data_IF_691063563973
#
_entry.id   IF_691063563973
#
_cell.length_a   1.000
_cell.length_b   1.000
_cell.length_c   1.000
_cell.angle_alpha   90.00
_cell.angle_beta   90.00
_cell.angle_gamma   90.00
#
_symmetry.space_group_name_H-M   'P 1'
#
loop_
_entity.id
_entity.type
_entity.pdbx_description
1 polymer ?
#
# COMPACT_ATOMS: atom_id res chain seq x y z
N UNK A 1 5.48 -14.62 11.68
CA UNK A 1 4.17 -14.32 11.26
C UNK A 1 3.64 -14.16 9.21
N UNK A 2 4.34 -13.85 8.88
CA UNK A 2 4.20 -13.95 6.91
C UNK A 2 4.44 -15.17 6.81
N UNK A 3 5.15 -16.33 7.25
CA UNK A 3 4.52 -17.51 7.12
C UNK A 3 3.62 -18.43 7.72
N UNK A 4 3.13 -17.71 8.18
CA UNK A 4 1.64 -18.12 9.06
C UNK A 4 0.83 -17.55 8.06
N UNK A 5 0.75 -16.22 7.96
CA UNK A 5 -0.19 -15.85 7.07
C UNK A 5 -0.16 -16.85 5.11
N UNK A 6 0.77 -16.77 4.59
CA UNK A 6 1.17 -17.72 3.75
C UNK A 6 0.67 -18.94 4.00
N UNK A 7 0.85 -19.96 5.16
CA UNK A 7 0.32 -21.41 4.84
C UNK A 7 -1.22 -21.27 5.18
N UNK A 8 -1.70 -20.40 5.96
CA UNK A 8 -3.29 -19.76 5.73
C UNK A 8 -4.05 -20.06 4.83
N UNK A 9 -3.41 -18.53 3.89
CA UNK A 9 -4.15 -17.92 2.71
C UNK A 9 -4.09 -19.06 1.17
N UNK A 10 -2.53 -19.31 1.47
CA UNK A 10 -2.07 -19.79 0.02
C UNK A 10 -1.64 -20.79 0.32
N UNK A 11 -2.34 -21.49 -0.98
CA UNK A 11 -2.33 -22.86 -0.62
C UNK A 11 -1.24 -23.32 -1.83
N UNK A 12 -0.18 -24.32 -1.14
CA UNK A 12 0.97 -24.36 -1.84
C UNK A 12 2.20 -23.75 -1.64
N UNK A 13 2.32 -22.64 -0.67
CA UNK A 13 2.93 -21.63 -0.42
C UNK A 13 4.39 -22.52 -0.81
N UNK A 14 5.64 -23.27 -0.73
CA UNK A 14 6.06 -24.02 -0.54
C UNK A 14 6.76 -24.03 -1.77
N UNK A 15 6.10 -24.10 -3.24
CA UNK A 15 6.27 -24.02 -4.20
C UNK A 15 6.40 -22.33 -5.25
N UNK A 16 7.59 -21.91 -4.74
CA UNK A 16 7.72 -20.62 -5.17
C UNK A 16 7.50 -20.26 -6.72
N UNK A 17 8.15 -21.37 -7.61
CA UNK A 17 8.21 -21.21 -9.04
C UNK A 17 6.83 -21.80 -9.77
N UNK A 18 5.83 -21.73 -8.58
CA UNK A 18 4.12 -22.54 -9.38
C UNK A 18 3.26 -21.03 -9.65
N UNK A 19 3.37 -20.65 -10.89
CA UNK A 19 2.23 -19.53 -11.16
C UNK A 19 1.46 -18.60 -10.70
N UNK A 20 0.65 -19.72 -10.05
CA UNK A 20 -0.68 -19.78 -9.22
C UNK A 20 -0.39 -19.81 -8.10
N UNK A 21 0.40 -19.99 -7.12
CA UNK A 21 1.17 -19.27 -5.75
C UNK A 21 1.54 -17.97 -6.17
N UNK A 22 2.75 -17.54 -7.29
CA UNK A 22 3.24 -16.46 -6.95
C UNK A 22 1.67 -15.36 -7.48
N UNK A 23 0.56 -15.55 -7.96
CA UNK A 23 -0.92 -14.86 -7.79
C UNK A 23 -1.19 -14.91 -6.49
N UNK A 24 -1.44 -15.89 -6.07
CA UNK A 24 -2.42 -15.82 -4.77
C UNK A 24 -1.42 -15.20 -3.51
N UNK A 25 -0.09 -14.97 -3.47
CA UNK A 25 0.94 -14.48 -2.71
C UNK A 25 0.50 -12.66 -3.12
N UNK A 26 0.31 -12.55 -4.47
CA UNK A 26 0.92 -11.02 -4.94
C UNK A 26 -1.00 -10.48 -4.29
N UNK A 27 -1.89 -11.19 -4.30
CA UNK A 27 -3.31 -10.81 -4.23
C UNK A 27 -3.62 -10.94 -2.78
N UNK A 28 -2.31 -11.60 -1.73
CA UNK A 28 -2.51 -11.45 -0.35
C UNK A 28 -1.80 -9.87 -0.44
N UNK A 29 -1.30 -9.76 -0.80
CA UNK A 29 -0.33 -8.64 -0.74
C UNK A 29 -1.12 -7.18 -0.90
N UNK A 30 -2.20 -7.92 -1.71
CA UNK A 30 -2.57 -6.28 -2.08
C UNK A 30 -3.69 -6.19 -1.29
N UNK A 31 -5.08 -7.62 -0.94
CA UNK A 31 -5.57 -7.19 0.21
C UNK A 31 -5.08 -6.81 1.51
N UNK A 32 -3.73 -7.28 1.79
CA UNK A 32 -3.39 -6.94 3.13
C UNK A 32 -2.83 -5.16 3.08
N UNK A 33 -2.45 -4.71 1.91
CA UNK A 33 -1.57 -3.32 1.43
C UNK A 33 -3.16 -2.35 2.28
N UNK A 34 -4.22 -2.86 1.08
CA UNK A 34 -5.35 -2.18 0.96
C UNK A 34 -6.04 -2.00 2.91
N UNK A 35 -6.43 -3.00 3.69
CA UNK A 35 -6.77 -3.04 4.66
C UNK A 35 -6.50 -2.41 5.73
N UNK A 36 -4.74 -2.89 6.37
CA UNK A 36 -3.68 -2.22 6.73
C UNK A 36 -3.72 -0.15 6.60
N UNK A 37 -3.63 0.01 5.28
CA UNK A 37 -3.79 1.43 5.02
C UNK A 37 -4.97 2.06 5.18
N UNK A 38 -6.15 1.45 5.02
CA UNK A 38 -7.54 2.10 5.27
C UNK A 38 -7.70 1.75 6.64
N UNK A 39 -7.48 1.05 7.49
CA UNK A 39 -7.35 1.55 8.69
C UNK A 39 -6.52 1.98 9.26
N UNK A 40 -5.54 2.37 8.67
CA UNK A 40 -4.45 3.45 9.12
C UNK A 40 -5.51 4.74 8.75
N UNK A 41 -5.88 4.66 7.49
CA UNK A 41 -6.49 6.13 7.12
C UNK A 41 -7.69 6.75 8.01
N UNK A 42 -8.55 5.82 8.36
CA UNK A 42 -9.84 5.93 9.08
C UNK A 42 -9.30 5.96 10.59
N UNK A 43 -8.43 5.75 10.87
CA UNK A 43 -8.08 5.82 12.18
C UNK A 43 -7.36 7.35 12.40
N UNK A 44 -6.59 7.66 11.51
CA UNK A 44 -5.95 9.35 11.56
C UNK A 44 -7.05 9.96 11.51
N UNK A 45 -7.79 9.80 9.78
CA UNK A 45 -9.25 10.80 9.78
C UNK A 45 -10.11 11.03 10.89
N UNK A 46 -10.20 9.66 11.92
CA UNK A 46 -10.82 9.81 12.60
C UNK A 46 -10.43 10.82 14.53
N UNK A 47 -9.55 10.42 14.58
CA UNK A 47 -8.31 10.98 15.64
C UNK A 47 -8.46 12.77 14.67
N UNK A 48 -7.93 12.77 14.14
CA UNK A 48 -7.40 13.89 13.68
C UNK A 48 -8.76 14.87 13.09
N UNK A 49 -9.68 14.56 12.98
CA UNK A 49 -11.05 15.11 13.10
C UNK A 49 -11.24 15.58 14.61
N UNK A 50 -11.34 14.76 15.15
CA UNK A 50 -11.77 15.09 16.63
C UNK A 50 -10.60 15.67 17.95
N UNK A 51 -9.47 15.85 17.05
CA UNK A 51 -8.56 16.54 17.83
C UNK A 51 -8.14 17.79 17.47
N UNK A 52 -9.01 18.54 15.72
CA UNK A 52 -8.71 19.27 15.18
C UNK A 52 -7.20 19.31 14.29
N UNK A 53 -6.65 18.29 14.59
CA UNK A 53 -5.16 18.16 13.47
C UNK A 53 -5.72 18.14 12.29
N UNK A 54 -4.66 19.58 11.33
CA UNK A 54 -5.20 18.71 9.96
C UNK A 54 -3.96 17.93 9.79
N UNK A 55 -3.04 18.22 10.12
CA UNK A 55 -1.89 17.22 10.08
C UNK A 55 -1.95 15.91 10.05
N UNK A 56 -2.45 15.10 11.13
CA UNK A 56 -2.64 13.66 11.17
C UNK A 56 -4.22 13.61 10.16
N UNK A 57 -4.82 14.08 9.75
CA UNK A 57 -6.13 14.38 8.39
C UNK A 57 -5.08 14.26 7.40
N UNK A 58 -4.14 14.98 7.38
CA UNK A 58 -3.45 14.91 6.02
C UNK A 58 -2.73 13.77 5.69
N UNK A 59 -2.39 12.86 6.86
CA UNK A 59 -1.45 11.58 7.10
C UNK A 59 -2.40 10.66 6.57
N UNK A 60 -3.47 10.90 7.19
CA UNK A 60 -4.70 9.93 7.17
C UNK A 60 -4.62 9.69 5.28
N UNK A 61 -5.11 10.98 4.86
CA UNK A 61 -5.09 10.96 3.40
C UNK A 61 -4.25 9.76 2.39
N UNK A 62 -2.71 10.35 3.01
CA UNK A 62 -1.24 10.07 2.45
C UNK A 62 -1.89 8.27 2.57
N UNK A 63 -2.64 7.68 3.95
CA UNK A 63 -2.32 6.13 3.89
C UNK A 63 -3.89 5.57 2.51
N UNK A 64 -4.14 6.56 2.25
CA UNK A 64 -5.22 6.53 1.07
C UNK A 64 -5.16 6.37 -0.25
N UNK A 65 -3.61 7.54 -0.37
CA UNK A 65 -3.26 6.83 -1.84
C UNK A 65 -2.42 6.05 -1.40
N UNK A 66 -1.86 5.07 -0.54
CA UNK A 66 -1.41 4.08 -0.25
C UNK A 66 -2.04 2.37 -0.84
N UNK A 67 -3.32 3.11 -0.08
CA UNK A 67 -3.92 1.82 -0.36
C UNK A 67 -4.52 2.03 -1.68
N UNK A 68 -5.24 2.85 -2.34
CA UNK A 68 -5.18 3.13 -3.60
C UNK A 68 -4.02 2.79 -4.93
N UNK A 69 -3.27 2.15 -4.38
CA UNK A 69 -1.87 2.08 -5.01
C UNK A 69 -1.56 0.33 -5.05
N UNK A 70 -2.48 0.17 -3.81
CA UNK A 70 -2.31 -1.33 -3.78
C UNK A 70 -3.59 -1.99 -4.71
N UNK A 71 -4.44 -1.60 -4.43
CA UNK A 71 -6.05 -1.55 -5.28
C UNK A 71 -5.87 -1.70 -6.90
N UNK A 72 -4.89 -0.42 -7.30
CA UNK A 72 -4.45 -0.64 -8.62
C UNK A 72 -3.35 -1.92 -9.31
N UNK A 73 -2.55 -2.32 -8.15
CA UNK A 73 -1.74 -3.50 -8.27
C UNK A 73 -2.58 -4.63 -7.97
N UNK A 74 -3.08 -4.93 -7.16
CA UNK A 74 -4.21 -6.13 -7.31
C UNK A 74 -5.02 -6.17 -8.77
N UNK A 75 -5.47 -4.91 -8.96
CA UNK A 75 -6.25 -5.55 -10.68
C UNK A 75 -5.45 -5.67 -11.35
N UNK A 76 -4.19 -5.03 -11.23
CA UNK A 76 -3.17 -4.98 -12.64
C UNK A 76 -2.98 -6.99 -12.53
N UNK A 77 -2.53 -7.41 -11.79
CA UNK A 77 -2.50 -8.69 -11.20
C UNK A 77 -3.76 -9.37 -11.36
N UNK A 78 -5.15 -9.39 -11.47
CA UNK A 78 -6.06 -10.00 -11.78
C UNK A 78 -6.22 -9.72 -13.14
N UNK A 79 -6.04 -8.53 -13.91
CA UNK A 79 -5.85 -8.87 -15.62
C UNK A 79 -5.32 -9.17 -16.34
N UNK A 80 -4.28 -9.58 -15.10
CA UNK A 80 -2.97 -10.33 -16.48
C UNK A 80 -3.09 -11.60 -16.30
N UNK A 81 -3.81 -12.03 -15.64
CA UNK A 81 -4.28 -13.68 -15.42
C UNK A 81 -5.25 -13.99 -16.97
N UNK A 82 -6.00 -12.99 -17.19
CA UNK A 82 -7.15 -13.39 -18.15
C UNK A 82 -5.96 -14.01 -19.14
N UNK A 83 -6.71 -15.33 -19.61
CA UNK A 83 -6.56 -15.79 -20.92
C UNK A 83 -6.23 -14.92 -22.38
N UNK A 84 -6.01 -15.56 -23.32
CA UNK A 84 -5.90 -14.90 -24.32
C UNK A 84 -7.17 -14.83 -25.58
N UNK A 85 -8.06 -13.66 -25.72
CA UNK A 85 -8.99 -13.73 -26.54
C UNK A 85 -8.71 -12.97 -27.63
N UNK A 86 -9.90 -12.66 -28.69
CA UNK A 86 -9.78 -12.44 -30.02
C UNK A 86 -9.61 -10.57 -29.95
N UNK A 87 -9.23 -9.93 -28.85
CA UNK A 87 -8.81 -8.81 -29.33
C UNK A 87 -7.30 -9.02 -28.61
N UNK A 88 -7.12 -9.95 -27.76
CA UNK A 88 -5.68 -9.92 -27.21
C UNK A 88 -5.33 -11.25 -27.10
N UNK A 89 -4.73 -12.39 -28.57
CA UNK A 89 -4.15 -13.08 -29.48
C UNK A 89 -3.17 -13.75 -28.15
N UNK A 90 -2.48 -12.55 -27.71
CA UNK A 90 -0.93 -12.57 -26.95
C UNK A 90 -1.31 -12.59 -25.56
N UNK A 91 -2.20 -12.45 -25.20
CA UNK A 91 -3.47 -12.94 -23.43
C UNK A 91 -2.85 -11.33 -22.81
N UNK A 92 -3.33 -11.23 -21.51
CA UNK A 92 -3.37 -10.01 -20.39
C UNK A 92 -2.47 -9.48 -19.74
N UNK A 93 -1.10 -10.77 -19.84
CA UNK A 93 0.10 -10.53 -19.14
C UNK A 93 0.67 -9.41 -18.83
N UNK A 94 0.95 -8.11 -20.00
CA UNK A 94 1.11 -7.13 -20.27
C UNK A 94 0.56 -6.14 -19.05
N UNK A 95 -0.62 -6.22 -18.49
CA UNK A 95 -0.89 -5.52 -17.75
C UNK A 95 -0.75 -5.21 -16.09
N UNK A 96 0.29 -6.43 -15.83
CA UNK A 96 1.16 -6.15 -14.68
C UNK A 96 1.99 -5.22 -14.85
N UNK A 97 2.97 -5.10 -16.10
CA UNK A 97 3.92 -3.70 -16.25
C UNK A 97 3.33 -2.41 -16.50
N UNK A 98 1.81 -2.16 -16.74
CA UNK A 98 1.06 -1.29 -16.80
C UNK A 98 0.39 -0.91 -15.47
N UNK A 99 -0.04 -1.61 -14.82
CA UNK A 99 -0.22 -1.18 -13.34
C UNK A 99 0.69 -1.18 -12.12
N UNK A 100 2.20 -1.63 -12.90
CA UNK A 100 3.12 -0.78 -12.11
C UNK A 100 3.80 0.44 -12.75
N UNK A 101 3.43 0.79 -13.93
CA UNK A 101 3.58 2.43 -14.33
C UNK A 101 2.66 2.89 -13.72
N UNK A 102 1.47 2.81 -13.44
CA UNK A 102 0.46 3.16 -12.71
C UNK A 102 0.77 3.59 -11.34
N UNK A 103 1.44 2.80 -10.91
CA UNK A 103 1.73 2.85 -9.63
C UNK A 103 2.79 4.11 -9.12
N UNK A 104 4.25 3.67 -9.85
CA UNK A 104 5.52 4.32 -10.22
C UNK A 104 4.76 6.15 -10.29
N UNK A 105 4.14 6.33 -11.56
CA UNK A 105 3.79 7.72 -11.55
C UNK A 105 3.11 8.27 -10.40
N UNK A 106 2.09 7.08 -9.98
CA UNK A 106 1.01 8.31 -8.47
C UNK A 106 2.65 8.33 -7.36
N UNK A 107 3.49 7.78 -7.25
CA UNK A 107 4.40 7.56 -6.44
C UNK A 107 4.88 8.88 -6.60
N UNK A 108 5.50 9.34 -8.02
CA UNK A 108 6.11 10.26 -8.47
C UNK A 108 5.14 11.89 -8.23
N UNK A 109 3.76 11.75 -8.26
CA UNK A 109 3.03 12.72 -8.34
C UNK A 109 2.94 13.13 -6.92
N UNK A 110 2.54 12.14 -5.82
CA UNK A 110 2.31 12.17 -4.26
C UNK A 110 4.08 12.83 -3.97
N UNK A 111 4.94 12.43 -4.51
CA UNK A 111 6.43 12.57 -4.00
C UNK A 111 6.49 13.86 -4.23
N UNK A 112 6.61 14.52 -5.60
CA UNK A 112 6.20 16.09 -5.86
C UNK A 112 5.36 17.19 -5.28
N UNK A 113 4.64 16.68 -5.07
CA UNK A 113 3.68 17.25 -3.71
C UNK A 113 3.58 17.32 -2.28
N UNK A 114 4.06 16.15 -1.84
CA UNK A 114 5.42 16.33 -0.76
C UNK A 114 6.44 17.31 -0.79
N UNK A 115 7.07 17.51 -1.63
CA UNK A 115 8.69 18.23 -1.91
C UNK A 115 7.77 19.13 -1.61
N UNK A 116 6.76 19.86 -2.62
CA UNK A 116 6.37 21.14 -2.36
C UNK A 116 5.95 21.53 -1.36
N UNK A 117 5.29 21.10 -0.63
CA UNK A 117 4.46 20.79 0.85
C UNK A 117 5.33 21.42 1.53
N UNK A 118 6.31 20.39 1.75
CA UNK A 118 7.48 20.38 2.59
C UNK A 118 8.53 21.87 2.52
N UNK A 119 9.06 22.32 0.91
CA UNK A 119 9.26 23.81 1.01
C UNK A 119 8.82 25.06 1.28
N UNK A 120 7.13 24.32 1.20
CA UNK A 120 6.18 25.93 1.48
C UNK A 120 6.37 25.52 3.35
N UNK A 121 6.06 24.67 4.11
CA UNK A 121 6.25 24.75 5.36
C UNK A 121 7.51 25.11 6.09
N UNK A 122 8.77 24.90 5.27
CA UNK A 122 10.18 25.42 5.55
C UNK A 122 10.01 27.27 5.51
N UNK A 123 9.58 27.44 4.07
CA UNK A 123 9.41 29.30 3.69
C UNK A 123 8.36 30.10 5.27
N UNK A 124 7.71 29.10 5.49
CA UNK A 124 6.26 29.59 6.32
C UNK A 124 5.95 29.00 7.66
N UNK A 125 6.24 28.85 8.22
CA UNK A 125 6.54 27.82 9.37
C UNK A 125 5.39 27.71 10.33
N UNK A 126 4.43 26.53 10.29
CA UNK A 126 2.99 26.81 11.18
C UNK A 126 3.54 26.08 12.67
N UNK A 127 2.36 26.70 13.56
CA UNK A 127 2.80 26.16 14.78
C UNK A 127 2.36 24.28 14.68
N UNK A 128 3.17 23.29 15.47
CA UNK A 128 3.11 22.39 15.70
C UNK A 128 2.07 22.14 16.57
N UNK A 129 1.27 20.94 15.98
CA UNK A 129 0.61 20.33 17.21
C UNK A 129 0.84 19.28 17.89
N UNK A 130 0.82 19.41 19.59
CA UNK A 130 1.58 18.86 20.23
C UNK A 130 1.17 17.71 21.26
N UNK A 131 -0.18 17.61 21.10
CA UNK A 131 -1.18 16.66 21.53
C UNK A 131 -0.49 15.37 22.11
N UNK A 132 -0.89 14.91 23.10
CA UNK A 132 -0.20 13.15 23.52
C UNK A 132 -0.67 12.80 22.52
N UNK A 133 -2.27 12.80 22.17
CA UNK A 133 -2.72 11.58 21.54
C UNK A 133 -1.98 11.67 20.09
N UNK A 134 -1.70 13.28 19.20
CA UNK A 134 -0.96 12.75 18.04
C UNK A 134 0.06 11.85 18.05
N UNK A 135 0.74 11.49 19.09
CA UNK A 135 2.43 11.20 19.33
C UNK A 135 1.79 9.33 19.29
N UNK A 136 1.07 9.24 20.37
CA UNK A 136 0.32 7.72 20.25
C UNK A 136 0.13 7.41 19.03
N UNK A 137 -0.62 8.27 18.28
CA UNK A 137 -1.69 7.76 16.95
C UNK A 137 0.05 7.46 15.59
N UNK A 138 0.48 8.16 16.09
CA UNK A 138 1.94 8.45 15.07
C UNK A 138 2.78 7.00 15.20
N UNK A 139 3.19 6.67 16.48
CA UNK A 139 4.04 5.50 16.69
C UNK A 139 2.56 3.74 16.57
N UNK A 140 1.84 4.77 16.72
CA UNK A 140 0.84 3.28 15.97
C UNK A 140 1.02 2.78 14.82
N UNK A 141 1.30 3.92 14.05
CA UNK A 141 1.37 4.06 12.50
C UNK A 141 2.57 2.94 11.91
N UNK A 142 3.89 4.31 13.07
CA UNK A 142 4.80 3.71 12.76
C UNK A 142 5.24 1.82 13.07
N UNK A 143 4.53 1.47 14.13
CA UNK A 143 4.22 0.04 14.86
C UNK A 143 3.76 -1.04 13.32
N UNK A 144 2.75 -0.30 12.50
CA UNK A 144 2.01 -0.93 12.00
C UNK A 144 3.04 -0.78 10.20
N UNK A 145 3.10 0.48 10.05
CA UNK A 145 4.24 0.28 8.59
C UNK A 145 5.39 -0.55 8.79
N UNK A 146 6.07 -0.49 9.81
CA UNK A 146 7.04 -1.52 10.26
C UNK A 146 6.77 -3.29 10.15
N UNK A 147 6.11 -3.51 10.41
CA UNK A 147 5.55 -4.61 10.16
C UNK A 147 4.62 -5.24 9.11
N UNK A 148 4.31 -4.26 8.14
CA UNK A 148 3.69 -4.01 6.65
C UNK A 148 5.38 -4.48 5.92
N UNK A 149 6.23 -3.91 5.85
CA UNK A 149 7.59 -3.34 5.75
C UNK A 149 8.37 -4.85 5.86
N UNK A 150 8.27 -5.17 6.89
CA UNK A 150 9.02 -6.73 7.56
C UNK A 150 7.86 -8.09 6.13
N UNK A 151 6.53 -7.55 6.35
CA UNK A 151 5.61 -8.68 5.66
C UNK A 151 5.88 -8.78 4.17
N UNK A 152 6.07 -7.75 3.77
CA UNK A 152 6.06 -6.97 1.89
C UNK A 152 7.50 -7.81 1.76
N UNK A 153 8.85 -7.68 2.60
CA UNK A 153 10.04 -7.95 2.35
C UNK A 153 10.04 -9.67 2.70
N UNK A 154 9.21 -10.17 3.37
CA UNK A 154 9.08 -11.58 3.61
C UNK A 154 8.66 -12.30 2.28
N UNK A 155 7.63 -11.40 1.64
CA UNK A 155 6.84 -12.71 0.38
C UNK A 155 8.08 -12.11 -0.49
N UNK A 156 8.42 -10.68 -0.44
CA UNK A 156 9.05 -10.65 -1.54
C UNK A 156 10.77 -11.75 -2.03
N UNK A 157 11.16 -12.45 -0.55
CA UNK A 157 12.49 -12.90 -0.95
C UNK A 157 12.18 -14.02 -1.27
N UNK A 158 10.99 -14.81 -1.29
CA UNK A 158 10.07 -16.01 -1.00
C UNK A 158 9.92 -16.45 -2.21
N UNK A 159 9.21 -15.28 -3.06
CA UNK A 159 8.66 -15.50 -4.63
C UNK A 159 9.65 -14.85 -5.09
N UNK A 160 10.48 -14.45 -5.38
CA UNK A 160 11.17 -13.38 -6.12
C UNK A 160 12.60 -13.88 -6.29
#
# INVERSE_FOLDING_TARGET
>A
MTKLLLRLFVKGAQNPDDPAVRLAVGKLAGVVGILCNGLLCLGKVLVGTLSGSVAIVADGVNNLSDAASSVVTLLGFRMAQQPADADHPYGHARYEYISGLVVAALILVIGADLAQSSVGKILSPEPVDTAPVLFGVLIGSILVKLWMSRFFAGIGRAHV
#
